data_IF_211280139655
#
_entry.id   IF_211280139655
#
_cell.length_a   1.000
_cell.length_b   1.000
_cell.length_c   1.000
_cell.angle_alpha   90.00
_cell.angle_beta   90.00
_cell.angle_gamma   90.00
#
_symmetry.space_group_name_H-M   'P 1'
#
loop_
_entity.id
_entity.type
_entity.pdbx_description
1 polymer ?
#
# COMPACT_ATOMS: atom_id res chain seq x y z
N UNK A 1 -7.30 -2.34 8.73
CA UNK A 1 -6.29 -2.15 7.89
C UNK A 1 -5.21 -0.47 8.22
N UNK A 2 -6.69 0.44 8.33
CA UNK A 2 -6.19 1.24 8.47
C UNK A 2 -5.10 1.65 9.91
N UNK A 3 -5.58 0.68 10.79
CA UNK A 3 -4.61 1.17 12.26
C UNK A 3 -3.07 0.03 11.88
N UNK A 4 -3.15 -0.67 11.63
CA UNK A 4 -1.95 -1.56 11.03
C UNK A 4 -1.13 -0.61 9.95
N UNK A 5 -1.71 -0.11 9.06
CA UNK A 5 -0.68 0.77 8.30
C UNK A 5 -0.25 2.47 9.36
N UNK A 6 -1.17 2.60 9.88
CA UNK A 6 -0.57 3.81 11.25
C UNK A 6 0.83 3.32 12.21
N UNK A 7 0.30 2.13 12.58
CA UNK A 7 1.13 1.23 13.48
C UNK A 7 2.65 0.80 12.79
N UNK A 8 2.43 0.26 11.49
CA UNK A 8 3.59 0.17 10.68
C UNK A 8 4.44 1.39 10.50
N UNK A 9 3.57 2.56 10.13
CA UNK A 9 4.48 3.76 9.76
C UNK A 9 5.35 4.46 11.12
N UNK A 10 4.48 4.14 12.17
CA UNK A 10 5.13 4.71 13.56
C UNK A 10 6.16 3.92 14.13
N UNK A 11 6.46 2.56 13.72
CA UNK A 11 7.38 1.57 13.93
C UNK A 11 8.69 2.02 12.86
N UNK A 12 8.15 2.46 11.85
CA UNK A 12 9.52 3.19 10.67
C UNK A 12 9.80 4.36 10.77
N UNK A 13 9.22 5.08 11.83
CA UNK A 13 9.75 6.54 12.57
C UNK A 13 8.60 7.71 10.83
N UNK A 14 7.89 6.70 10.40
CA UNK A 14 7.51 7.94 9.03
C UNK A 14 6.07 8.31 9.19
N UNK A 15 5.31 9.33 8.56
CA UNK A 15 4.16 9.40 8.48
C UNK A 15 3.74 8.31 7.60
N UNK A 16 2.38 8.22 8.31
CA UNK A 16 1.59 7.35 7.66
C UNK A 16 0.77 7.57 6.04
N UNK A 17 0.95 8.65 5.88
CA UNK A 17 0.43 9.61 4.62
C UNK A 17 1.69 8.62 3.19
N UNK A 18 2.73 8.72 3.48
CA UNK A 18 3.36 8.37 2.18
C UNK A 18 3.12 6.75 1.59
N UNK A 19 2.95 5.75 3.19
CA UNK A 19 2.27 4.57 2.84
C UNK A 19 1.27 3.87 2.52
N UNK A 20 0.31 4.78 3.02
CA UNK A 20 -0.98 4.98 2.43
C UNK A 20 -1.13 5.30 0.92
N UNK A 21 -0.63 6.58 0.21
CA UNK A 21 -0.35 6.96 -0.70
C UNK A 21 0.48 5.47 -1.96
N UNK A 22 1.57 5.07 -1.16
CA UNK A 22 2.25 4.14 -1.89
C UNK A 22 1.37 2.53 -2.09
N UNK A 23 0.60 2.65 -0.83
CA UNK A 23 -0.51 1.21 -0.82
C UNK A 23 -1.22 1.64 -2.11
N UNK A 24 -1.80 2.67 -2.41
CA UNK A 24 -3.00 3.07 -4.09
C UNK A 24 -2.10 2.83 -4.52
N UNK A 25 -1.01 3.21 -5.33
CA UNK A 25 -0.24 2.90 -6.24
C UNK A 25 -0.02 1.76 -6.63
N UNK A 26 0.45 0.93 -5.74
CA UNK A 26 0.52 -0.42 -5.57
C UNK A 26 -0.68 -1.38 -6.40
N UNK A 27 -1.93 -1.06 -5.33
CA UNK A 27 -3.09 -1.41 -5.89
C UNK A 27 -3.78 -1.34 -7.03
N UNK A 28 -3.97 -0.19 -7.21
CA UNK A 28 -4.84 0.44 -8.15
C UNK A 28 -4.08 0.81 -9.36
N UNK A 29 -2.85 1.13 -9.53
CA UNK A 29 -2.01 2.07 -10.31
C UNK A 29 -2.04 3.27 -11.08
N UNK A 30 -3.02 4.04 -9.87
CA UNK A 30 -3.29 5.60 -9.97
C UNK A 30 -2.72 6.16 -8.25
N UNK A 31 -2.72 7.65 -8.93
CA UNK A 31 -2.75 8.96 -7.45
C UNK A 31 -4.16 8.87 -6.73
N UNK A 32 -5.03 8.28 -6.90
CA UNK A 32 -6.13 8.99 -6.43
C UNK A 32 -7.69 7.17 -7.26
N UNK A 33 -8.10 7.01 -5.51
CA UNK A 33 -9.60 5.80 -6.14
C UNK A 33 -10.30 6.45 -5.17
N UNK A 34 -11.34 5.56 -4.83
CA UNK A 34 -12.31 5.69 -3.24
C UNK A 34 -11.48 5.07 -1.99
N UNK A 35 -11.90 4.68 -1.46
CA UNK A 35 -11.40 4.91 -0.12
C UNK A 35 -10.28 3.38 -0.35
N UNK A 36 -9.29 4.00 -0.19
CA UNK A 36 -8.11 2.74 0.16
C UNK A 36 -8.38 1.62 0.78
N UNK A 37 -8.88 1.64 2.25
CA UNK A 37 -9.14 0.64 2.68
C UNK A 37 -10.07 -0.53 2.12
N UNK A 38 -11.27 -0.01 1.17
CA UNK A 38 -12.48 -0.80 1.18
C UNK A 38 -11.94 -1.44 -0.49
N UNK A 39 -10.94 -0.62 -0.88
CA UNK A 39 -10.53 -1.33 -1.77
C UNK A 39 -9.71 -2.23 -1.87
N UNK A 40 -8.67 -2.40 -0.52
CA UNK A 40 -8.11 -3.29 -0.34
C UNK A 40 -8.94 -4.43 0.24
N UNK A 41 -10.57 -4.65 1.14
CA UNK A 41 -11.34 -5.37 1.26
C UNK A 41 -11.71 -5.80 0.03
N UNK A 42 -11.92 -4.89 -0.92
CA UNK A 42 -12.56 -5.94 -2.01
C UNK A 42 -11.58 -6.55 -3.07
N UNK A 43 -10.17 -6.63 -2.80
CA UNK A 43 -9.20 -6.84 -4.02
C UNK A 43 -9.13 -8.25 -2.98
N UNK A 44 -8.83 -7.99 -1.51
CA UNK A 44 -8.29 -9.34 -0.51
C UNK A 44 -7.21 -9.36 -0.70
N UNK A 45 -6.93 -9.90 0.11
CA UNK A 45 -5.60 -10.45 1.07
C UNK A 45 -4.48 -10.84 -0.13
N UNK A 46 -4.67 -11.85 -0.60
CA UNK A 46 -3.66 -12.54 -1.22
C UNK A 46 -3.39 -11.68 -2.82
N UNK A 47 -4.30 -11.19 -3.78
CA UNK A 47 -3.64 -10.32 -4.39
C UNK A 47 -3.37 -8.44 -4.21
N UNK A 48 -3.56 -8.27 -2.82
CA UNK A 48 -3.01 -7.04 -1.86
C UNK A 48 -1.55 -7.17 -1.57
N UNK A 49 -1.54 -8.47 -1.39
CA UNK A 49 0.21 -8.71 -0.99
C UNK A 49 0.55 -8.86 -2.71
N UNK A 50 0.31 -9.68 -3.25
CA UNK A 50 0.67 -9.93 -4.78
C UNK A 50 1.17 -8.49 -5.09
N UNK A 51 0.51 -7.36 -5.40
CA UNK A 51 0.67 -6.50 -5.69
C UNK A 51 1.73 -5.38 -5.19
N UNK A 52 1.49 -5.40 -3.82
CA UNK A 52 2.53 -5.03 -3.01
C UNK A 52 3.74 -5.64 -3.52
N UNK A 53 4.18 -6.62 -3.27
CA UNK A 53 5.12 -7.35 -3.49
C UNK A 53 6.02 -6.79 -5.34
N UNK A 54 4.45 -7.19 -5.96
CA UNK A 54 5.37 -7.05 -7.44
C UNK A 54 5.64 -5.30 -7.61
N UNK A 55 4.93 -4.46 -6.83
CA UNK A 55 5.69 -3.03 -6.52
C UNK A 55 7.26 -2.85 -5.69
N UNK A 56 7.28 -3.59 -4.85
CA UNK A 56 8.59 -3.81 -4.00
C UNK A 56 9.96 -4.02 -5.04
N UNK A 57 10.00 -5.34 -5.76
CA UNK A 57 10.34 -6.10 -6.81
C UNK A 57 10.63 -4.92 -7.71
N UNK A 58 9.52 -4.27 -8.36
CA UNK A 58 10.01 -2.86 -9.45
C UNK A 58 10.76 -2.29 -8.67
N UNK A 59 10.63 -1.28 -7.43
CA UNK A 59 11.64 -0.16 -6.89
C UNK A 59 13.05 -0.71 -7.15
N UNK A 60 13.14 -2.36 -6.13
CA UNK A 60 14.20 -2.55 -5.93
C UNK A 60 15.73 -3.06 -7.44
N UNK A 61 14.27 -3.24 -8.35
CA UNK A 61 15.44 -3.20 -9.86
C UNK A 61 15.95 -2.17 -10.30
N UNK A 62 15.39 -0.59 -9.82
CA UNK A 62 15.41 0.70 -10.19
C UNK A 62 16.53 1.48 -9.20
N UNK A 63 16.82 1.16 -8.56
CA UNK A 63 18.48 1.34 -7.54
C UNK A 63 19.32 0.44 -7.63
#
# INVERSE_FOLDING_TARGET
MEAAVRRTAEQQDIKAAPLIHATRVAVTGRTASPGIFEVLVLLGRERTLARLAQLGAFLESRN
#
